data_IF_784058334789
#
_entry.id   IF_784058334789
#
_cell.length_a   1.000
_cell.length_b   1.000
_cell.length_c   1.000
_cell.angle_alpha   90.00
_cell.angle_beta   90.00
_cell.angle_gamma   90.00
#
_symmetry.space_group_name_H-M   'P 1'
#
loop_
_entity.id
_entity.type
_entity.pdbx_description
1 polymer ?
#
# COMPACT_ATOMS: atom_id res chain seq x y z
N UNK A 1 76.44 8.85 -34.01
CA UNK A 1 75.99 8.31 -35.15
C UNK A 1 74.50 7.29 -34.87
N UNK A 2 73.63 7.54 -35.98
CA UNK A 2 72.47 6.77 -35.66
C UNK A 2 72.42 5.25 -35.50
N UNK A 3 71.63 4.42 -34.97
CA UNK A 3 70.29 4.39 -35.71
C UNK A 3 69.02 3.89 -34.04
N UNK A 4 67.72 4.37 -33.62
CA UNK A 4 66.39 4.00 -33.91
C UNK A 4 66.58 2.39 -34.38
N UNK A 5 65.19 1.75 -33.07
CA UNK A 5 64.47 1.52 -33.83
C UNK A 5 63.14 0.88 -32.55
N UNK A 6 62.11 1.08 -33.24
CA UNK A 6 60.58 0.99 -31.74
C UNK A 6 60.19 -0.09 -32.50
N UNK A 7 59.31 -1.32 -31.15
CA UNK A 7 58.12 -1.48 -31.69
C UNK A 7 57.11 -1.15 -30.32
N UNK A 8 55.90 -0.26 -31.54
CA UNK A 8 54.76 -0.26 -30.68
C UNK A 8 53.79 -1.49 -30.90
N UNK A 9 53.01 -1.94 -30.05
CA UNK A 9 51.28 -1.84 -30.21
C UNK A 9 50.82 -2.05 -29.08
N UNK A 10 49.62 -1.76 -28.87
CA UNK A 10 48.79 -1.37 -27.55
C UNK A 10 47.72 -2.41 -26.49
N UNK A 11 47.64 -2.03 -25.59
CA UNK A 11 46.67 -2.80 -24.62
C UNK A 11 46.06 -1.50 -24.41
N UNK A 12 44.36 -2.21 -25.21
CA UNK A 12 43.39 -1.67 -24.88
C UNK A 12 42.95 -1.51 -23.48
N UNK A 13 42.59 -0.54 -22.95
CA UNK A 13 42.11 -0.91 -21.58
C UNK A 13 40.17 -0.50 -22.16
N UNK A 14 39.47 -1.65 -22.57
CA UNK A 14 37.97 -1.60 -22.30
C UNK A 14 37.39 -0.70 -20.45
N UNK A 15 37.60 0.78 -21.15
CA UNK A 15 36.48 0.89 -20.12
C UNK A 15 34.94 0.49 -20.81
N UNK A 16 34.17 -0.46 -19.41
CA UNK A 16 33.70 -0.83 -19.32
C UNK A 16 32.08 0.50 -18.35
N UNK A 17 31.36 0.35 -19.11
CA UNK A 17 30.61 2.22 -19.02
C UNK A 17 29.52 1.13 -17.51
N UNK A 18 29.78 1.54 -16.62
CA UNK A 18 29.16 1.56 -15.40
C UNK A 18 28.14 2.21 -15.17
N UNK A 19 26.68 1.98 -15.44
CA UNK A 19 25.42 2.44 -15.05
C UNK A 19 25.76 2.68 -14.05
N UNK A 20 25.93 4.77 -13.48
CA UNK A 20 25.63 4.72 -12.09
C UNK A 20 24.23 5.16 -12.14
N UNK A 21 23.35 4.18 -11.07
CA UNK A 21 22.05 4.11 -10.96
C UNK A 21 22.02 5.02 -9.66
N UNK A 22 22.03 6.27 -10.22
CA UNK A 22 22.15 7.03 -8.80
C UNK A 22 20.79 6.88 -8.64
N UNK A 23 20.43 6.26 -7.24
CA UNK A 23 19.62 6.31 -5.63
C UNK A 23 19.42 7.84 -5.11
N UNK A 24 18.24 8.95 -5.54
CA UNK A 24 18.14 9.63 -5.12
C UNK A 24 17.67 9.89 -3.90
N UNK A 25 18.54 9.30 -2.86
CA UNK A 25 18.31 9.42 -1.24
C UNK A 25 17.98 11.05 -0.89
N UNK A 26 16.61 11.84 -1.08
CA UNK A 26 16.65 12.90 -0.45
C UNK A 26 16.19 12.84 0.73
N UNK A 27 17.24 13.24 1.44
CA UNK A 27 17.52 13.48 3.09
C UNK A 27 15.94 14.83 3.01
N UNK A 28 14.95 14.75 3.01
CA UNK A 28 13.90 16.00 3.25
C UNK A 28 14.69 16.46 4.85
N UNK A 29 15.05 17.83 5.06
CA UNK A 29 15.55 18.20 6.45
C UNK A 29 13.77 18.55 6.92
N UNK A 30 13.30 18.08 7.70
CA UNK A 30 11.86 18.77 8.48
C UNK A 30 10.67 17.69 8.45
N UNK A 31 10.97 16.48 8.18
CA UNK A 31 10.17 15.28 7.49
C UNK A 31 8.90 14.97 9.19
N UNK A 32 8.34 15.31 9.84
CA UNK A 32 7.79 14.94 10.83
C UNK A 32 6.29 13.92 10.14
N UNK A 33 6.11 13.89 9.36
CA UNK A 33 4.84 12.91 8.62
C UNK A 33 5.67 11.78 8.12
N UNK A 34 5.21 10.41 8.21
CA UNK A 34 5.54 8.98 8.13
C UNK A 34 4.74 8.66 6.76
N UNK A 35 3.44 8.99 6.44
CA UNK A 35 3.04 8.56 5.21
C UNK A 35 3.40 9.42 4.31
N UNK A 36 4.06 8.74 2.89
CA UNK A 36 4.83 9.65 1.92
C UNK A 36 4.03 9.44 0.50
N UNK A 37 3.85 9.71 -0.53
CA UNK A 37 3.12 10.08 -1.61
C UNK A 37 4.71 9.90 -2.21
N UNK A 38 4.68 8.91 -2.91
CA UNK A 38 6.14 8.23 -3.80
C UNK A 38 6.16 9.38 -5.26
N UNK A 39 7.19 9.13 -5.71
CA UNK A 39 7.13 9.75 -7.43
C UNK A 39 6.24 9.46 -8.08
N UNK A 40 5.75 8.27 -8.48
CA UNK A 40 5.11 7.98 -9.16
C UNK A 40 3.82 8.27 -9.26
N UNK A 41 3.05 8.66 -7.47
CA UNK A 41 1.58 9.02 -7.30
C UNK A 41 1.55 10.73 -7.62
N UNK A 42 3.06 11.61 -7.14
CA UNK A 42 2.92 12.74 -6.76
C UNK A 42 2.47 13.42 -8.22
N UNK A 43 2.86 12.99 -9.42
CA UNK A 43 2.27 13.21 -10.92
C UNK A 43 0.59 13.08 -10.91
N UNK A 44 -0.05 12.43 -10.26
CA UNK A 44 -0.80 12.34 -10.00
C UNK A 44 -2.19 12.84 -9.71
N UNK A 45 -2.49 14.11 -9.39
CA UNK A 45 -2.93 14.94 -8.24
C UNK A 45 -4.35 14.13 -7.96
N UNK A 46 -4.97 13.85 -9.04
CA UNK A 46 -6.40 13.07 -8.89
C UNK A 46 -6.63 11.28 -7.95
N UNK A 47 -5.25 10.81 -7.93
CA UNK A 47 -4.87 9.57 -7.58
C UNK A 47 -4.77 10.18 -6.17
N UNK A 48 -3.84 11.30 -5.55
CA UNK A 48 -3.60 11.89 -4.43
C UNK A 48 -4.69 12.82 -3.83
N UNK A 49 -5.92 13.02 -4.27
CA UNK A 49 -7.07 13.84 -3.86
C UNK A 49 -7.16 11.94 -3.50
N UNK A 50 -7.90 11.33 -4.26
CA UNK A 50 -9.02 10.33 -3.98
C UNK A 50 -8.18 9.33 -2.44
N UNK A 51 -6.70 9.23 -2.63
CA UNK A 51 -6.19 8.75 -1.02
C UNK A 51 -6.87 9.92 -0.05
N UNK A 52 -6.18 10.88 -0.24
CA UNK A 52 -6.31 12.07 0.91
C UNK A 52 -8.32 12.08 1.48
N UNK A 53 -8.93 12.19 0.28
CA UNK A 53 -10.67 12.16 0.72
C UNK A 53 -10.86 10.84 1.23
N UNK A 54 -10.10 9.22 0.77
CA UNK A 54 -10.44 8.04 1.24
C UNK A 54 -10.11 8.15 2.47
N UNK A 55 -8.94 8.48 3.00
CA UNK A 55 -8.22 8.57 4.31
C UNK A 55 -9.16 9.47 5.52
N UNK A 56 -9.69 10.35 4.93
CA UNK A 56 -10.41 11.60 5.87
C UNK A 56 -12.01 10.74 6.09
N UNK A 57 -12.43 10.59 5.10
CA UNK A 57 -13.75 9.62 5.17
C UNK A 57 -13.87 8.84 6.49
N UNK A 58 -12.99 7.55 5.95
CA UNK A 58 -12.60 6.78 7.24
C UNK A 58 -12.33 7.23 8.28
N UNK A 59 -11.46 8.43 8.71
CA UNK A 59 -10.89 8.26 9.87
C UNK A 59 -11.79 9.64 10.91
N UNK A 60 -12.54 10.50 9.93
CA UNK A 60 -13.06 11.49 10.33
C UNK A 60 -12.25 12.73 10.38
N UNK A 61 -11.03 13.08 9.77
CA UNK A 61 -10.19 13.94 10.13
C UNK A 61 -10.27 14.83 8.99
N UNK A 62 -10.83 15.92 9.52
CA UNK A 62 -10.87 16.94 8.87
C UNK A 62 -9.82 18.42 8.05
N UNK A 63 -8.87 17.88 8.41
CA UNK A 63 -7.95 18.34 7.58
C UNK A 63 -6.56 17.62 7.79
N UNK A 64 -6.51 16.06 7.03
CA UNK A 64 -5.85 15.54 6.67
C UNK A 64 -5.74 15.48 5.15
N UNK A 65 -4.54 16.17 4.81
CA UNK A 65 -4.17 16.13 3.64
C UNK A 65 -2.32 15.96 3.61
N UNK A 66 -1.45 15.59 2.39
CA UNK A 66 -0.67 15.40 1.83
C UNK A 66 -0.27 16.99 1.20
N UNK A 67 1.14 17.54 2.17
CA UNK A 67 1.77 18.65 2.27
C UNK A 67 2.50 18.95 0.75
N UNK A 68 3.42 19.96 0.50
CA UNK A 68 3.74 19.91 -0.54
C UNK A 68 5.47 19.52 -0.54
N UNK A 69 5.65 19.03 0.45
CA UNK A 69 6.88 17.87 0.43
C UNK A 69 6.36 16.47 0.25
N UNK A 70 4.85 16.28 0.09
CA UNK A 70 3.84 14.78 -0.18
C UNK A 70 3.96 14.20 0.83
N UNK A 71 3.91 14.80 2.35
CA UNK A 71 4.06 14.00 3.51
C UNK A 71 2.29 14.18 4.31
N UNK A 72 1.80 13.17 4.98
CA UNK A 72 0.79 13.22 5.28
C UNK A 72 0.55 13.93 6.58
N UNK A 73 -0.03 15.19 6.76
CA UNK A 73 -0.35 15.82 7.71
C UNK A 73 -1.86 15.78 8.59
N UNK A 74 -1.94 15.73 9.57
CA UNK A 74 -3.56 16.00 10.07
C UNK A 74 -3.68 16.92 10.99
N UNK A 75 -4.80 17.56 11.19
CA UNK A 75 -5.21 18.59 11.73
C UNK A 75 -6.04 18.24 13.13
N UNK A 76 -5.99 18.70 14.39
CA UNK A 76 -6.47 18.17 15.77
C UNK A 76 -8.09 18.12 15.18
N UNK A 77 -8.52 18.49 14.49
CA UNK A 77 -10.41 18.21 14.39
C UNK A 77 -10.47 17.07 13.88
N UNK A 78 -11.96 16.39 14.06
CA UNK A 78 -12.24 15.36 13.33
C UNK A 78 -14.21 15.38 13.62
N UNK A 79 -14.30 14.72 12.78
CA UNK A 79 -16.00 14.50 13.02
C UNK A 79 -16.22 12.74 13.04
N UNK A 80 -17.84 12.25 11.99
CA UNK A 80 -17.97 10.94 12.00
C UNK A 80 -16.55 10.35 11.32
N UNK A 81 -16.57 9.01 11.71
CA UNK A 81 -15.26 8.23 11.35
C UNK A 81 -15.60 6.78 12.29
N UNK A 82 -13.98 6.20 11.59
CA UNK A 82 -13.61 5.15 12.49
C UNK A 82 -12.92 5.99 13.80
N UNK A 83 -12.76 5.62 15.03
CA UNK A 83 -12.07 5.92 15.72
C UNK A 83 -10.67 4.82 15.82
N UNK A 84 -10.78 3.47 15.72
CA UNK A 84 -9.61 2.84 15.36
C UNK A 84 -8.91 2.99 14.08
N UNK A 85 -9.72 3.74 12.90
CA UNK A 85 -8.83 4.00 12.22
C UNK A 85 -7.79 5.13 11.90
N UNK A 86 -8.70 6.03 12.95
CA UNK A 86 -8.19 7.51 13.39
C UNK A 86 -6.96 7.57 14.09
N UNK A 87 -7.05 6.37 15.32
CA UNK A 87 -5.42 6.66 16.18
C UNK A 87 -4.32 5.52 15.21
N UNK A 88 -5.09 4.87 14.24
CA UNK A 88 -3.78 4.53 13.79
C UNK A 88 -3.31 5.51 13.28
N UNK A 89 -4.17 5.98 12.01
CA UNK A 89 -3.28 7.01 11.15
C UNK A 89 -2.58 8.19 12.08
N UNK A 90 -3.42 8.95 13.24
CA UNK A 90 -2.68 9.83 13.74
C UNK A 90 -1.21 8.65 14.92
N UNK A 91 -1.23 7.67 14.60
CA UNK A 91 0.24 6.82 15.17
C UNK A 91 1.42 6.75 14.12
N UNK A 92 0.70 6.54 13.09
CA UNK A 92 1.44 6.07 11.83
C UNK A 92 2.16 7.63 11.67
N UNK A 93 1.09 9.10 11.40
CA UNK A 93 1.55 10.30 11.61
C UNK A 93 2.96 10.64 12.58
N UNK A 94 2.41 9.96 14.03
CA UNK A 94 3.59 10.11 14.67
C UNK A 94 5.03 9.55 15.22
N UNK A 95 5.11 8.69 14.43
CA UNK A 95 6.02 7.46 14.08
C UNK A 95 7.13 8.17 14.01
N UNK A 96 8.44 7.78 14.38
CA UNK A 96 9.81 8.72 14.12
C UNK A 96 10.59 7.33 13.54
N UNK A 97 10.32 6.04 13.60
CA UNK A 97 11.14 4.67 12.84
C UNK A 97 11.24 4.29 11.67
N UNK A 98 9.37 4.82 11.44
CA UNK A 98 8.97 3.99 10.07
C UNK A 98 8.69 5.05 9.13
N UNK A 99 8.43 4.62 8.16
CA UNK A 99 8.15 5.64 6.73
C UNK A 99 7.23 4.63 5.69
N UNK A 100 6.62 5.25 5.06
CA UNK A 100 5.55 4.59 4.21
C UNK A 100 5.33 5.18 3.41
N UNK A 101 6.12 4.74 1.92
CA UNK A 101 6.04 5.51 0.83
C UNK A 101 4.92 4.84 0.04
N UNK A 102 3.99 5.84 -0.61
CA UNK A 102 3.13 5.14 -1.51
C UNK A 102 3.42 5.28 -2.86
N UNK A 103 3.45 4.49 -3.65
CA UNK A 103 3.88 4.51 -5.40
C UNK A 103 2.53 3.98 -6.02
N UNK A 104 2.45 4.14 -7.21
CA UNK A 104 1.65 3.27 -8.09
C UNK A 104 2.38 2.77 -9.54
N UNK A 105 1.79 1.88 -9.24
CA UNK A 105 2.12 0.17 -10.78
C UNK A 105 1.14 0.17 -11.53
N UNK A 106 0.37 1.21 -12.73
CA UNK A 106 -1.00 0.98 -12.82
C UNK A 106 -1.05 -0.15 -14.00
N UNK A 107 -1.80 -1.43 -13.47
CA UNK A 107 -1.80 -2.30 -15.29
C UNK A 107 -0.53 -3.44 -14.51
N UNK A 108 -0.16 -3.33 -13.20
CA UNK A 108 1.04 -4.45 -12.95
C UNK A 108 0.56 -5.69 -12.85
N UNK A 109 0.62 -6.54 -13.53
CA UNK A 109 0.49 -8.28 -13.69
C UNK A 109 0.88 -8.92 -11.96
N UNK A 110 2.25 -8.66 -11.36
CA UNK A 110 1.96 -8.72 -10.09
C UNK A 110 1.73 -8.31 -8.80
N UNK A 111 0.93 -6.86 -8.57
CA UNK A 111 0.62 -6.20 -7.93
C UNK A 111 -1.42 -6.54 -8.05
N UNK A 112 -2.23 -6.61 -7.22
CA UNK A 112 -3.45 -7.01 -6.79
C UNK A 112 -3.72 -5.97 -6.11
N UNK A 113 -4.26 -5.03 -6.48
CA UNK A 113 -4.66 -3.61 -5.70
C UNK A 113 -3.53 -3.09 -5.17
N UNK A 114 -2.87 -4.12 -4.04
CA UNK A 114 -1.82 -2.99 -3.41
C UNK A 114 -0.80 -4.14 -2.98
N UNK A 115 0.80 -3.72 -3.19
CA UNK A 115 1.50 -4.81 -2.27
C UNK A 115 2.87 -3.96 -1.54
N UNK A 116 2.60 -4.25 0.43
CA UNK A 116 3.87 -4.26 0.48
C UNK A 116 5.44 -4.76 0.52
N UNK A 117 6.42 -3.98 0.23
CA UNK A 117 7.68 -4.80 0.26
C UNK A 117 8.12 -5.51 1.56
N UNK A 118 9.74 -5.47 1.69
CA UNK A 118 10.43 -6.01 2.68
C UNK A 118 10.51 -4.97 4.11
N UNK A 119 10.75 -3.93 3.54
CA UNK A 119 11.45 -3.03 4.32
C UNK A 119 13.18 -2.39 4.10
N UNK A 120 13.39 -1.51 4.20
CA UNK A 120 14.86 -1.02 3.81
C UNK A 120 15.11 -0.42 4.92
N UNK A 121 16.51 -0.41 5.76
CA UNK A 121 16.58 -0.04 7.06
C UNK A 121 17.77 1.38 6.69
N UNK A 122 18.29 2.35 7.17
CA UNK A 122 18.61 2.87 6.92
C UNK A 122 19.82 2.75 7.84
N UNK A 123 21.22 2.78 7.72
CA UNK A 123 21.79 2.16 8.79
C UNK A 123 22.61 3.52 9.78
N UNK A 124 22.43 4.39 9.92
CA UNK A 124 22.91 5.99 10.20
C UNK A 124 21.68 6.09 11.34
N UNK A 125 20.61 6.18 10.46
CA UNK A 125 18.89 6.75 11.49
C UNK A 125 18.62 5.49 11.99
N UNK A 126 18.44 4.45 11.75
CA UNK A 126 17.81 3.60 12.15
C UNK A 126 16.25 3.54 11.82
N UNK A 127 15.53 4.10 10.59
CA UNK A 127 14.45 4.53 10.30
C UNK A 127 14.50 3.15 9.11
N UNK A 128 13.36 2.82 8.96
CA UNK A 128 12.35 1.76 7.81
C UNK A 128 11.77 2.22 7.35
N UNK A 129 12.30 2.26 6.11
CA UNK A 129 11.35 2.64 4.67
C UNK A 129 10.64 1.17 4.09
N UNK A 130 9.11 1.77 4.30
CA UNK A 130 8.32 0.51 3.35
C UNK A 130 8.00 0.85 1.78
N UNK A 131 7.50 0.70 0.65
CA UNK A 131 6.96 0.82 -0.26
C UNK A 131 6.09 -0.05 -0.20
N UNK A 132 4.85 0.80 -0.25
CA UNK A 132 3.59 0.49 -0.21
C UNK A 132 2.80 0.76 -2.03
N UNK A 133 3.08 -0.46 -3.13
CA UNK A 133 2.88 -0.40 -4.34
C UNK A 133 1.24 -0.49 -4.42
N UNK A 134 0.57 0.49 -4.82
CA UNK A 134 -0.50 0.24 -5.64
C UNK A 134 -0.74 0.18 -7.07
N UNK A 135 -2.21 -0.90 -7.21
CA UNK A 135 -2.78 -0.49 -8.77
C UNK A 135 -3.74 0.13 -8.83
N UNK A 136 -3.95 1.69 -9.08
CA UNK A 136 -4.64 2.18 -9.34
C UNK A 136 -5.92 1.86 -10.74
N UNK A 137 -5.17 0.99 -11.63
CA UNK A 137 -6.33 0.53 -12.38
C UNK A 137 -7.37 -0.46 -12.25
N UNK A 138 -6.35 -1.15 -11.10
CA UNK A 138 -7.33 -2.53 -10.63
C UNK A 138 -8.43 -2.18 -9.53
N UNK A 139 -8.81 -0.81 -8.89
CA UNK A 139 -9.60 -0.10 -8.26
C UNK A 139 -10.46 0.47 -8.99
N UNK A 140 -10.00 0.89 -10.62
CA UNK A 140 -11.07 1.26 -11.45
C UNK A 140 -11.69 0.23 -12.19
N UNK A 141 -10.82 -1.22 -12.53
CA UNK A 141 -11.30 -2.14 -13.23
C UNK A 141 -12.34 -2.33 -12.44
N UNK A 142 -12.00 -2.84 -11.15
CA UNK A 142 -13.14 -4.54 -10.32
C UNK A 142 -14.63 -3.31 -10.03
N UNK A 143 -14.90 -2.06 -10.46
CA UNK A 143 -15.91 -1.07 -10.35
C UNK A 143 -17.11 -2.00 -11.10
N UNK A 144 -17.10 -2.37 -12.07
CA UNK A 144 -18.02 -2.82 -13.32
C UNK A 144 -18.50 -4.12 -12.68
N UNK A 145 -17.80 -5.06 -12.07
CA UNK A 145 -17.60 -6.86 -12.14
C UNK A 145 -18.09 -7.02 -10.68
N UNK A 146 -18.34 -5.60 -9.60
CA UNK A 146 -18.25 -5.48 -8.42
C UNK A 146 -20.04 -4.75 -7.77
N UNK A 147 -20.33 -5.98 -6.40
CA UNK A 147 -21.58 -5.27 -5.68
C UNK A 147 -20.95 -3.96 -5.00
N UNK A 148 -22.20 -3.05 -5.06
CA UNK A 148 -22.28 -1.76 -4.61
C UNK A 148 -21.27 -1.48 -3.33
N UNK A 149 -22.33 -2.60 -2.24
CA UNK A 149 -21.33 -2.57 -0.83
C UNK A 149 -20.21 -3.15 -0.58
N UNK A 150 -19.70 -4.32 -1.74
CA UNK A 150 -18.80 -4.65 -1.37
C UNK A 150 -17.44 -3.51 -1.99
N UNK A 151 -17.80 -3.01 -2.94
CA UNK A 151 -17.11 -1.63 -3.15
C UNK A 151 -16.71 -0.37 -2.59
N UNK A 152 -17.95 -0.23 -1.53
CA UNK A 152 -18.14 1.07 -0.49
C UNK A 152 -17.06 0.38 1.03
N UNK A 153 -16.76 -0.80 0.52
CA UNK A 153 -16.23 -1.52 1.88
C UNK A 153 -14.78 -1.90 1.15
N UNK A 154 -14.56 -1.41 -0.11
CA UNK A 154 -12.80 -1.83 -0.01
C UNK A 154 -12.54 -0.43 -0.96
N UNK A 155 -11.79 0.00 -0.37
CA UNK A 155 -11.41 1.35 -0.61
C UNK A 155 -9.77 1.45 0.00
N UNK A 156 -9.00 2.45 -1.20
CA UNK A 156 -7.73 2.94 -1.18
C UNK A 156 -7.42 2.70 0.20
N UNK A 157 -7.53 3.21 1.24
CA UNK A 157 -7.45 3.98 2.86
C UNK A 157 -7.54 2.40 3.03
N UNK A 158 -8.54 1.67 3.28
CA UNK A 158 -8.88 0.49 3.82
C UNK A 158 -7.16 -0.72 3.64
N UNK A 159 -7.37 -0.63 1.99
CA UNK A 159 -5.89 -1.52 1.83
C UNK A 159 -4.95 -0.69 1.98
N UNK A 160 -4.52 0.19 2.10
CA UNK A 160 -3.28 1.33 2.63
C UNK A 160 -2.89 0.42 4.29
N UNK A 161 -4.39 0.97 4.92
CA UNK A 161 -4.33 0.06 6.26
C UNK A 161 -3.90 -1.50 6.51
N UNK A 162 -4.67 -2.09 5.68
CA UNK A 162 -4.31 -3.78 5.19
C UNK A 162 -2.79 -3.61 5.18
N UNK A 163 -2.00 -3.04 4.13
CA UNK A 163 -0.77 -3.16 4.37
C UNK A 163 0.20 -2.83 4.92
N UNK A 164 0.29 -1.83 5.63
CA UNK A 164 0.88 -1.04 6.78
C UNK A 164 0.41 -1.92 8.22
N UNK A 165 -0.51 -2.16 8.37
CA UNK A 165 -0.74 -3.74 9.14
C UNK A 165 -0.28 -5.05 9.54
N UNK A 166 0.17 -4.75 8.21
CA UNK A 166 1.26 -6.56 7.96
C UNK A 166 2.30 -6.04 8.36
N UNK A 167 3.22 -5.25 8.24
CA UNK A 167 4.34 -4.22 8.63
C UNK A 167 4.73 -4.40 10.34
N UNK A 168 3.34 -3.19 10.59
CA UNK A 168 3.31 -2.65 12.01
C UNK A 168 2.06 -2.58 13.26
N UNK A 169 2.21 -2.53 14.33
CA UNK A 169 0.54 -3.06 15.20
C UNK A 169 1.26 -1.61 16.13
N UNK A 170 0.29 -0.69 16.15
CA UNK A 170 0.74 0.28 17.46
C UNK A 170 -0.66 -0.20 18.43
N UNK A 171 -1.25 -1.17 18.44
CA UNK A 171 -2.12 -1.08 19.68
C UNK A 171 -1.43 -2.87 20.50
N UNK A 172 -1.21 -2.43 21.73
CA UNK A 172 -0.23 -2.86 22.71
C UNK A 172 -0.80 -4.20 22.71
N UNK A 173 -1.79 -4.65 22.69
CA UNK A 173 -3.09 -6.23 23.26
C UNK A 173 -2.79 -6.79 21.99
N UNK A 174 -2.62 -6.41 21.03
CA UNK A 174 -2.61 -6.68 19.71
C UNK A 174 -0.73 -6.85 18.66
N UNK A 175 -0.13 -7.39 19.30
CA UNK A 175 1.67 -6.81 19.35
C UNK A 175 2.05 -7.75 17.89
N UNK A 176 2.76 -6.96 16.94
CA UNK A 176 3.73 -7.82 15.77
C UNK A 176 4.04 -9.13 16.15
N UNK A 177 3.69 -10.16 15.52
CA UNK A 177 4.09 -11.69 15.57
C UNK A 177 5.52 -11.48 15.67
N UNK A 178 6.33 -12.70 15.96
CA UNK A 178 7.60 -13.29 16.59
C UNK A 178 8.28 -12.91 14.70
N UNK A 179 7.73 -13.28 13.33
CA UNK A 179 7.58 -13.23 12.38
C UNK A 179 7.88 -12.27 11.60
N UNK A 180 7.73 -10.83 12.53
CA UNK A 180 8.04 -9.15 12.19
C UNK A 180 6.78 -9.25 10.70
N UNK A 181 6.14 -10.25 10.43
CA UNK A 181 4.81 -9.90 9.35
C UNK A 181 2.97 -10.29 9.99
N UNK A 182 2.67 -9.72 9.65
CA UNK A 182 1.36 -9.84 10.04
C UNK A 182 0.18 -11.25 8.94
N UNK A 183 -0.21 -12.16 9.35
CA UNK A 183 -0.64 -12.70 8.14
C UNK A 183 -1.95 -12.53 7.83
N UNK A 184 -2.61 -12.44 6.56
CA UNK A 184 -3.69 -12.06 5.75
C UNK A 184 -5.06 -12.51 7.12
N UNK A 185 -5.04 -13.38 7.60
CA UNK A 185 -6.20 -14.74 8.22
C UNK A 185 -5.42 -15.22 9.36
N UNK A 186 -6.21 -15.08 10.62
CA UNK A 186 -5.88 -15.16 12.33
C UNK A 186 -5.30 -16.41 12.32
N UNK A 187 -4.09 -16.93 12.90
CA UNK A 187 -3.56 -17.83 13.23
C UNK A 187 -3.25 -18.13 14.71
N UNK A 188 -3.66 -19.56 15.38
CA UNK A 188 -3.92 -19.66 16.86
C UNK A 188 -4.21 -18.03 17.31
N UNK A 189 -3.71 -17.85 17.98
CA UNK A 189 -4.06 -16.54 19.01
C UNK A 189 -3.49 -15.38 18.10
N UNK A 190 -3.05 -14.90 17.08
CA UNK A 190 -2.94 -13.96 16.62
C UNK A 190 -3.70 -13.78 15.68
N UNK A 191 -4.27 -12.28 15.36
CA UNK A 191 -5.01 -11.33 14.98
C UNK A 191 -4.67 -11.36 13.50
N UNK A 192 -5.26 -11.64 12.64
CA UNK A 192 -4.63 -11.63 10.76
C UNK A 192 -5.19 -9.53 10.57
N UNK A 193 -4.61 -9.68 9.67
CA UNK A 193 -4.85 -7.98 8.67
C UNK A 193 -6.52 -7.92 8.89
N UNK A 194 -7.27 -9.01 8.34
CA UNK A 194 -8.12 -9.02 7.59
C UNK A 194 -8.96 -8.73 8.31
N UNK A 195 -8.67 -9.65 10.17
CA UNK A 195 -9.75 -9.08 10.87
C UNK A 195 -10.14 -7.83 11.39
N UNK A 196 -8.47 -7.90 11.57
CA UNK A 196 -8.37 -6.30 11.96
C UNK A 196 -8.77 -4.88 11.08
N UNK A 197 -9.08 -4.90 10.21
CA UNK A 197 -9.09 -4.11 8.93
C UNK A 197 -11.00 -4.26 9.03
N UNK A 198 -11.37 -5.41 9.59
CA UNK A 198 -12.93 -5.69 9.66
C UNK A 198 -13.67 -4.69 10.92
N UNK A 199 -12.75 -4.45 11.67
CA UNK A 199 -13.06 -3.81 12.99
C UNK A 199 -13.54 -2.39 12.84
N UNK A 200 -12.57 -1.82 12.01
CA UNK A 200 -12.87 -0.46 11.15
C UNK A 200 -14.18 -0.68 10.33
N UNK A 201 -14.05 -1.94 9.50
CA UNK A 201 -15.19 -1.65 9.04
C UNK A 201 -16.74 -2.03 9.49
N UNK A 202 -16.60 -2.63 10.62
CA UNK A 202 -17.52 -2.67 11.32
C UNK A 202 -18.14 -1.48 12.48
N UNK A 203 -16.97 -0.49 12.84
CA UNK A 203 -17.19 1.21 13.35
C UNK A 203 -18.39 1.65 12.13
N UNK A 204 -17.72 1.60 10.99
CA UNK A 204 -18.65 2.27 9.60
C UNK A 204 -19.73 1.58 9.00
N UNK A 205 -19.74 0.48 9.62
CA UNK A 205 -21.31 -0.33 9.70
C UNK A 205 -20.97 -0.74 7.99
N UNK A 206 -20.05 -0.91 7.41
CA UNK A 206 -19.54 -1.34 6.17
C UNK A 206 -19.60 -3.36 5.78
N UNK A 207 -19.40 -3.36 4.94
CA UNK A 207 -19.95 -5.13 4.85
C UNK A 207 -18.14 -5.20 4.57
N UNK A 208 -18.25 -6.66 5.78
CA UNK A 208 -17.20 -7.42 6.57
C UNK A 208 -16.42 -8.44 5.25
N UNK A 209 -15.10 -7.99 5.27
CA UNK A 209 -14.36 -9.01 3.94
C UNK A 209 -14.34 -10.43 4.88
N UNK A 210 -14.77 -11.60 4.15
CA UNK A 210 -14.96 -12.71 4.53
C UNK A 210 -13.41 -13.61 4.63
N UNK A 211 -13.27 -14.04 5.45
CA UNK A 211 -11.71 -14.64 6.06
C UNK A 211 -11.18 -15.36 4.25
N UNK A 212 -10.02 -15.34 3.93
CA UNK A 212 -9.22 -15.88 2.72
C UNK A 212 -8.14 -15.19 2.49
N UNK A 213 -7.71 -15.82 0.99
CA UNK A 213 -6.00 -15.45 0.50
C UNK A 213 -6.77 -13.51 -0.09
N UNK A 214 -5.63 -12.89 -0.34
CA UNK A 214 -5.62 -11.95 -1.17
C UNK A 214 -5.06 -11.95 -2.51
N UNK A 215 -5.13 -12.99 -3.31
CA UNK A 215 -5.20 -13.54 -4.52
C UNK A 215 -6.57 -13.57 -5.29
N UNK A 216 -7.48 -13.88 -4.37
CA UNK A 216 -9.02 -13.37 -4.59
C UNK A 216 -9.21 -15.44 -5.14
N UNK A 217 -10.41 -15.75 -4.99
CA UNK A 217 -11.07 -17.11 -5.85
C UNK A 217 -11.46 -16.90 -7.22
N UNK A 218 -9.97 -17.42 -7.92
CA UNK A 218 -10.68 -17.57 -9.67
C UNK A 218 -12.27 -17.99 -9.68
N UNK A 219 -13.07 -17.24 -10.63
CA UNK A 219 -14.09 -17.86 -11.12
C UNK A 219 -14.07 -19.28 -12.10
N UNK A 220 -14.68 -19.94 -11.72
CA UNK A 220 -15.02 -21.51 -12.20
C UNK A 220 -16.37 -21.88 -13.03
N UNK A 221 -17.30 -20.70 -12.91
CA UNK A 221 -18.50 -20.95 -13.78
C UNK A 221 -18.85 -20.69 -14.94
N UNK A 222 -19.95 -21.10 -15.75
CA UNK A 222 -20.21 -21.00 -16.86
C UNK A 222 -20.46 -19.71 -17.45
N UNK A 223 -20.71 -18.47 -16.55
CA UNK A 223 -20.89 -17.18 -17.22
C UNK A 223 -19.73 -16.26 -17.85
N UNK A 224 -19.96 -16.66 -19.27
CA UNK A 224 -19.30 -15.58 -20.31
C UNK A 224 -18.50 -14.48 -19.78
N UNK A 225 -19.26 -13.82 -19.36
CA UNK A 225 -18.83 -12.05 -18.77
C UNK A 225 -17.72 -12.70 -17.58
N UNK A 226 -17.76 -13.23 -16.85
CA UNK A 226 -17.17 -13.33 -15.73
C UNK A 226 -15.72 -14.61 -15.33
N UNK A 227 -15.83 -15.03 -17.03
CA UNK A 227 -14.27 -15.30 -17.58
C UNK A 227 -13.42 -15.04 -16.66
N UNK A 228 -12.36 -15.81 -16.33
CA UNK A 228 -10.80 -14.98 -15.90
C UNK A 228 -11.22 -13.53 -15.45
N UNK A 229 -11.88 -13.83 -14.55
CA UNK A 229 -12.34 -13.35 -12.97
C UNK A 229 -11.82 -13.59 -11.80
N UNK A 230 -10.91 -13.23 -10.57
CA UNK A 230 -10.76 -13.72 -9.61
C UNK A 230 -12.16 -12.40 -8.56
N UNK A 231 -12.23 -13.14 -7.67
CA UNK A 231 -13.50 -12.47 -6.39
C UNK A 231 -12.89 -12.55 -4.76
N UNK A 232 -12.64 -11.62 -4.61
CA UNK A 232 -12.82 -11.79 -2.55
C UNK A 232 -14.24 -11.64 -2.11
N UNK A 233 -14.50 -12.26 -0.73
CA UNK A 233 -15.66 -12.03 -0.51
C UNK A 233 -16.62 -11.19 0.85
N UNK A 234 -17.12 -10.36 0.50
CA UNK A 234 -17.45 -9.98 1.63
C UNK A 234 -19.10 -10.06 1.99
N UNK A 235 -19.42 -9.64 3.53
CA UNK A 235 -21.04 -10.16 3.92
C UNK A 235 -21.16 -8.69 4.60
N UNK A 236 -22.50 -8.22 4.14
CA UNK A 236 -23.15 -7.13 4.14
C UNK A 236 -23.92 -7.58 6.15
N UNK A 237 -24.35 -6.41 6.04
CA UNK A 237 -25.38 -6.04 7.48
C UNK A 237 -26.36 -6.97 7.72
N UNK A 238 -26.65 -7.24 6.34
CA UNK A 238 -27.97 -8.27 6.56
C UNK A 238 -27.80 -9.64 6.08
N UNK A 239 -26.75 -10.41 6.25
CA UNK A 239 -25.77 -11.71 6.18
C UNK A 239 -25.38 -12.03 4.94
N UNK A 240 -25.72 -11.24 3.60
CA UNK A 240 -25.90 -11.23 2.32
C UNK A 240 -24.35 -11.38 2.10
N UNK A 241 -24.14 -12.13 0.93
CA UNK A 241 -22.54 -12.33 0.24
C UNK A 241 -22.37 -11.30 -0.67
N UNK A 242 -21.08 -10.63 -0.92
CA UNK A 242 -21.29 -9.28 -1.91
C UNK A 242 -19.86 -10.01 -2.66
N UNK A 243 -19.25 -9.22 -3.39
CA UNK A 243 -18.43 -9.57 -4.26
C UNK A 243 -17.31 -8.11 -4.55
N UNK A 244 -16.08 -7.99 -4.52
CA UNK A 244 -15.45 -7.26 -5.23
C UNK A 244 -14.38 -8.69 -6.24
N UNK A 245 -14.75 -7.94 -7.82
CA UNK A 245 -14.13 -8.79 -8.63
C UNK A 245 -13.29 -7.98 -9.39
N UNK A 246 -12.37 -8.76 -10.44
CA UNK A 246 -11.22 -7.96 -11.18
C UNK A 246 -10.79 -8.98 -12.00
N UNK A 247 -10.68 -8.10 -13.37
CA UNK A 247 -10.27 -9.19 -14.54
C UNK A 247 -8.59 -9.77 -14.31
N UNK A 248 -8.42 -10.95 -14.25
CA UNK A 248 -6.87 -11.99 -14.29
C UNK A 248 -6.75 -11.54 -15.97
N UNK A 249 -5.46 -10.80 -15.88
CA UNK A 249 -4.45 -10.40 -16.97
C UNK A 249 -4.08 -11.74 -17.63
N UNK A 250 -4.79 -12.12 -18.96
CA UNK A 250 -4.31 -13.34 -19.48
C UNK A 250 -3.19 -13.76 -20.26
#
# INVERSE_FOLDING_TARGET
>A
MFHKLSIEWPCRLLISSFELIIFFVFIVPGLEARMVIGPSVKDDPELVEAISEDLRNLSGLRGLEFDEYSSLHSASEFDEGSPLFREFLLDVIADNRLVFVIENNPGSKLIRFAKTDAGTVDVETGIVEYVIELDAEDFRSCRKLSSREALEAFSIGLVLFHEIDHKVSYDPNDPMPPSGVRPDVSEGELRGVIERTNLIRNELKMALRDPGRHQGEIYRGSLPAFRSTASISFTDQKGKRRLIRWKLDQ
#
